data_IF_506968561254
#
_entry.id   IF_506968561254
#
_cell.length_a   1.000
_cell.length_b   1.000
_cell.length_c   1.000
_cell.angle_alpha   90.00
_cell.angle_beta   90.00
_cell.angle_gamma   90.00
#
_symmetry.space_group_name_H-M   'P 1'
#
loop_
_entity.id
_entity.type
_entity.pdbx_description
1 polymer ?
#
# COMPACT_ATOMS: atom_id res chain seq x y z
N UNK A 1 -7.71 21.37 11.39
CA UNK A 1 -8.89 20.52 10.62
C UNK A 1 -8.84 19.38 11.17
N UNK A 2 -10.29 18.47 10.80
CA UNK A 2 -11.04 17.48 11.16
C UNK A 2 -10.87 16.67 10.40
N UNK A 3 -9.89 15.06 9.91
CA UNK A 3 -10.16 14.40 8.80
C UNK A 3 -10.71 13.62 9.32
N UNK A 4 -11.67 12.20 8.68
CA UNK A 4 -12.59 11.17 9.24
C UNK A 4 -11.73 10.56 8.03
N UNK A 5 -10.80 9.34 8.70
CA UNK A 5 -10.30 7.94 7.78
C UNK A 5 -11.35 6.83 8.10
N UNK A 6 -11.95 7.01 6.86
CA UNK A 6 -12.72 5.37 7.02
C UNK A 6 -12.14 4.14 6.76
N UNK A 7 -12.23 3.25 7.65
CA UNK A 7 -11.18 1.71 7.31
C UNK A 7 -9.88 2.27 8.29
N UNK A 8 -9.95 1.57 9.11
CA UNK A 8 -8.92 1.08 10.30
C UNK A 8 -7.61 0.22 10.28
N UNK A 9 -7.48 -0.58 8.51
CA UNK A 9 -6.35 -1.55 8.78
C UNK A 9 -5.58 -0.88 7.99
N UNK A 10 -4.61 -1.52 7.39
CA UNK A 10 -3.39 -1.22 6.73
C UNK A 10 -3.42 0.52 6.29
N UNK A 11 -4.25 1.19 5.16
CA UNK A 11 -4.37 2.09 4.47
C UNK A 11 -4.94 3.37 5.93
N UNK A 12 -5.23 2.97 6.21
CA UNK A 12 -5.93 3.37 7.60
C UNK A 12 -4.83 3.75 9.08
N UNK A 13 -3.93 2.89 8.92
CA UNK A 13 -2.54 3.47 9.84
C UNK A 13 -1.79 4.48 9.24
N UNK A 14 -1.89 3.83 7.41
CA UNK A 14 -0.63 5.43 7.12
C UNK A 14 -1.22 6.44 6.79
N UNK A 15 -2.78 6.45 6.43
CA UNK A 15 -3.40 7.54 6.82
C UNK A 15 -3.29 8.60 8.06
N UNK A 16 -3.00 7.93 9.61
CA UNK A 16 -3.71 7.99 10.94
C UNK A 16 -2.02 8.57 10.82
N UNK A 17 -0.49 7.92 10.38
CA UNK A 17 0.39 7.93 11.00
C UNK A 17 0.99 9.41 9.94
N UNK A 18 0.65 9.82 9.29
CA UNK A 18 0.87 10.85 8.15
C UNK A 18 0.37 11.95 8.70
N UNK A 19 -1.02 11.50 9.24
CA UNK A 19 -1.92 13.09 9.65
C UNK A 19 -1.02 13.18 10.74
N UNK A 20 -0.78 12.32 11.62
CA UNK A 20 0.35 12.85 12.83
C UNK A 20 1.31 13.61 12.78
N UNK A 21 1.97 13.82 11.76
CA UNK A 21 2.88 14.59 11.09
C UNK A 21 2.79 15.61 10.78
N UNK A 22 1.30 16.56 10.91
CA UNK A 22 1.00 17.80 10.11
C UNK A 22 -0.02 18.10 11.74
N UNK A 23 -0.77 19.44 11.24
CA UNK A 23 -1.61 19.90 12.50
C UNK A 23 -3.32 19.74 12.64
N UNK A 24 -2.98 18.47 11.52
CA UNK A 24 -4.58 17.93 11.86
C UNK A 24 -5.12 17.02 12.75
N UNK A 25 -6.27 17.00 12.78
CA UNK A 25 -6.85 15.94 14.11
C UNK A 25 -7.45 14.52 13.18
N UNK A 26 -7.85 13.64 14.04
CA UNK A 26 -7.80 12.68 13.23
C UNK A 26 -9.46 12.20 13.59
N UNK A 27 -10.45 11.51 12.78
CA UNK A 27 -11.57 11.00 13.37
C UNK A 27 -11.49 9.26 12.76
N UNK A 28 -10.70 8.24 13.12
CA UNK A 28 -10.77 7.12 12.55
C UNK A 28 -11.95 6.04 12.77
N UNK A 29 -13.08 6.01 11.54
CA UNK A 29 -14.29 5.70 11.82
C UNK A 29 -14.23 3.92 10.78
N UNK A 30 -14.41 2.95 11.57
CA UNK A 30 -14.38 2.05 11.05
C UNK A 30 -15.86 1.07 11.84
N UNK A 31 -15.97 -0.16 11.23
CA UNK A 31 -17.34 -0.98 11.57
C UNK A 31 -16.95 -1.74 13.02
N UNK A 32 -15.81 -2.80 13.15
CA UNK A 32 -15.05 -3.04 13.69
C UNK A 32 -14.31 -2.16 15.25
N UNK A 33 -14.17 -2.56 16.04
CA UNK A 33 -13.30 -2.53 17.49
C UNK A 33 -12.01 -2.87 17.19
N UNK A 34 -10.84 -2.51 17.56
CA UNK A 34 -9.65 -3.49 17.82
C UNK A 34 -9.14 -3.59 16.09
N UNK A 35 -9.66 -2.64 15.20
CA UNK A 35 -8.51 -2.21 14.27
C UNK A 35 -6.70 -1.64 14.37
N UNK A 36 -5.87 -2.04 13.39
CA UNK A 36 -4.77 -1.21 13.91
C UNK A 36 -5.00 0.11 13.77
N UNK A 37 -5.75 1.21 13.10
CA UNK A 37 -4.98 2.46 13.48
C UNK A 37 -6.13 3.37 14.77
N UNK A 38 -6.62 2.00 15.93
CA UNK A 38 -7.58 2.71 16.73
C UNK A 38 -6.80 2.87 17.86
N UNK A 39 -5.22 3.10 17.94
CA UNK A 39 -4.87 3.88 18.64
C UNK A 39 -3.99 4.88 18.87
N UNK A 40 -3.69 4.78 16.86
CA UNK A 40 -2.95 5.93 16.86
C UNK A 40 -3.90 7.12 16.27
N UNK A 41 -5.19 7.08 16.16
CA UNK A 41 -6.35 8.21 16.19
C UNK A 41 -6.29 9.43 17.19
N UNK A 42 -6.75 10.20 16.85
CA UNK A 42 -7.21 11.29 17.99
C UNK A 42 -8.18 10.39 18.49
N UNK A 43 -9.44 10.11 17.53
CA UNK A 43 -11.04 9.92 17.89
C UNK A 43 -11.47 8.85 17.35
N UNK A 44 -11.52 7.74 18.03
CA UNK A 44 -11.94 6.87 17.31
C UNK A 44 -13.47 6.80 17.62
N UNK A 45 -14.43 6.46 15.97
CA UNK A 45 -16.13 5.28 16.20
C UNK A 45 -16.39 4.41 15.76
N UNK A 46 -16.74 4.00 16.03
CA UNK A 46 -17.45 2.73 15.68
C UNK A 46 -18.67 3.07 14.56
N UNK A 47 -18.39 2.74 13.47
CA UNK A 47 -19.93 3.21 12.62
C UNK A 47 -19.74 2.25 11.38
N UNK A 48 -20.65 1.64 10.82
CA UNK A 48 -20.84 0.89 9.96
C UNK A 48 -21.55 1.97 8.64
N UNK A 49 -19.90 2.51 7.55
CA UNK A 49 -20.31 3.31 6.74
C UNK A 49 -21.19 2.82 5.63
N UNK A 50 -21.77 1.69 5.20
CA UNK A 50 -22.95 1.08 4.33
C UNK A 50 -24.28 1.72 4.82
N UNK A 51 -24.38 2.00 6.37
CA UNK A 51 -25.55 2.53 6.67
C UNK A 51 -25.53 3.63 6.70
N UNK A 52 -26.18 4.37 5.53
CA UNK A 52 -25.87 5.76 4.91
C UNK A 52 -26.42 6.50 5.84
N UNK A 53 -27.85 6.27 6.58
CA UNK A 53 -28.78 7.19 7.83
C UNK A 53 -27.53 7.48 9.01
N UNK A 54 -26.35 6.91 9.04
CA UNK A 54 -25.78 6.74 9.90
C UNK A 54 -24.26 7.99 9.96
N UNK A 55 -24.21 7.92 8.52
CA UNK A 55 -23.12 9.22 8.41
C UNK A 55 -23.66 10.71 8.80
N UNK A 56 -24.75 10.99 8.67
CA UNK A 56 -25.33 12.89 8.39
C UNK A 56 -24.85 13.01 10.51
N UNK A 57 -24.95 12.12 11.49
CA UNK A 57 -25.21 12.23 12.89
C UNK A 57 -23.41 12.45 13.12
N UNK A 58 -22.73 11.75 12.68
CA UNK A 58 -21.43 11.28 13.01
C UNK A 58 -20.39 11.77 12.05
N UNK A 59 -20.51 12.47 10.98
CA UNK A 59 -19.50 12.63 9.76
C UNK A 59 -19.23 14.09 9.71
N UNK A 60 -20.88 15.17 10.20
CA UNK A 60 -21.28 16.30 9.64
C UNK A 60 -20.16 17.59 9.95
N UNK A 61 -18.96 17.58 10.90
CA UNK A 61 -18.23 18.30 11.37
C UNK A 61 -16.52 18.11 11.06
N UNK A 62 -16.27 16.91 10.51
CA UNK A 62 -15.01 16.67 9.75
C UNK A 62 -14.87 17.87 8.42
N UNK A 63 -13.74 18.08 7.95
CA UNK A 63 -13.56 18.81 7.08
C UNK A 63 -12.83 18.16 5.69
N UNK A 64 -12.75 16.65 5.69
CA UNK A 64 -12.17 16.34 4.31
C UNK A 64 -12.71 14.46 5.17
N UNK A 65 -13.05 13.64 4.46
CA UNK A 65 -13.65 12.19 3.95
C UNK A 65 -12.07 11.46 3.41
N UNK A 66 -11.36 10.84 4.12
CA UNK A 66 -10.71 9.99 2.89
C UNK A 66 -10.67 8.44 3.04
N UNK A 67 -11.30 7.44 1.95
CA UNK A 67 -11.81 6.16 2.30
C UNK A 67 -10.16 5.38 2.55
N UNK A 68 -10.13 4.78 3.24
CA UNK A 68 -9.22 3.82 3.20
C UNK A 68 -9.59 2.07 3.49
N UNK A 69 -10.72 1.76 2.67
CA UNK A 69 -11.41 0.62 2.34
C UNK A 69 -11.50 -0.14 1.23
N UNK A 70 -12.25 -0.96 0.95
CA UNK A 70 -12.50 -1.39 -0.71
C UNK A 70 -13.92 -1.77 -0.84
N UNK A 71 -14.66 -1.31 0.34
CA UNK A 71 -15.83 -2.12 0.14
C UNK A 71 -16.41 -0.60 -1.12
N UNK A 72 -17.34 -1.29 -1.98
CA UNK A 72 -17.95 0.14 -3.37
C UNK A 72 -19.11 0.06 -2.50
N UNK A 73 -20.23 -0.48 -1.85
CA UNK A 73 -21.20 0.06 -1.06
C UNK A 73 -20.85 1.05 0.03
N UNK A 74 -19.71 0.94 0.62
CA UNK A 74 -19.11 1.77 1.70
C UNK A 74 -18.83 3.80 1.00
N UNK A 75 -18.31 3.12 -0.21
CA UNK A 75 -17.20 4.15 -1.02
C UNK A 75 -18.39 4.76 -1.84
N UNK A 76 -19.65 4.52 -2.62
CA UNK A 76 -20.67 4.98 -2.71
C UNK A 76 -21.73 5.55 -1.78
N UNK A 77 -21.79 5.05 -0.50
CA UNK A 77 -22.09 6.07 0.35
C UNK A 77 -21.63 7.45 1.07
N UNK A 78 -20.28 7.00 0.86
CA UNK A 78 -19.52 8.43 1.05
C UNK A 78 -19.52 9.77 0.76
N UNK A 79 -19.50 9.06 -1.12
CA UNK A 79 -19.06 10.12 -2.15
C UNK A 79 -20.82 10.80 -2.14
N UNK A 80 -21.93 10.00 -2.19
CA UNK A 80 -23.46 10.75 -2.49
C UNK A 80 -23.43 11.04 -1.30
N UNK A 81 -22.84 10.68 0.13
CA UNK A 81 -23.52 11.64 1.21
C UNK A 81 -21.81 13.12 1.86
N UNK A 82 -21.04 12.85 1.05
CA UNK A 82 -20.06 13.85 0.93
C UNK A 82 -20.69 14.95 0.28
N UNK A 83 -21.56 14.51 -1.20
CA UNK A 83 -21.89 15.53 -2.76
C UNK A 83 -22.91 16.35 -1.91
N UNK A 84 -23.88 15.55 -1.15
CA UNK A 84 -25.45 16.00 -0.18
C UNK A 84 -24.50 17.04 0.83
N UNK A 85 -23.80 16.57 1.61
CA UNK A 85 -23.42 17.88 2.52
C UNK A 85 -21.88 18.92 2.00
N UNK A 86 -21.49 19.29 1.00
CA UNK A 86 -20.31 19.82 0.25
C UNK A 86 -19.10 19.42 1.28
N UNK A 87 -18.98 18.18 1.75
CA UNK A 87 -17.71 17.61 2.69
C UNK A 87 -16.82 17.21 1.52
N UNK A 88 -15.81 17.44 1.00
CA UNK A 88 -15.05 16.88 0.17
C UNK A 88 -14.54 15.51 0.83
N UNK A 89 -14.51 14.32 -0.37
CA UNK A 89 -14.40 12.84 0.04
C UNK A 89 -13.25 12.27 -1.27
N UNK A 90 -12.21 12.19 -0.56
CA UNK A 90 -10.91 12.18 -1.36
C UNK A 90 -10.27 10.53 -2.33
N UNK A 91 -11.64 10.62 -3.44
CA UNK A 91 -11.29 9.35 -3.62
C UNK A 91 -11.91 10.03 -5.14
N UNK A 92 -11.41 9.51 -6.30
CA UNK A 92 -12.43 9.91 -7.40
C UNK A 92 -13.31 8.17 -7.97
N UNK A 93 -14.19 8.01 -8.02
CA UNK A 93 -14.49 7.24 -8.25
C UNK A 93 -14.64 6.49 -9.46
N UNK A 94 -15.00 7.62 -10.59
CA UNK A 94 -14.87 6.96 -12.24
C UNK A 94 -12.92 6.06 -12.08
N UNK A 95 -12.45 6.58 -11.37
CA UNK A 95 -10.88 6.24 -11.71
C UNK A 95 -10.87 5.16 -10.62
N UNK A 96 -11.66 4.98 -9.98
CA UNK A 96 -11.16 3.57 -8.76
C UNK A 96 -12.20 2.42 -9.18
N UNK A 97 -13.49 3.05 -9.82
CA UNK A 97 -14.04 2.11 -10.97
C UNK A 97 -13.29 1.17 -11.69
N UNK A 98 -12.00 1.60 -12.40
CA UNK A 98 -11.18 0.93 -13.34
C UNK A 98 -10.00 -0.03 -12.62
N UNK A 99 -9.26 1.03 -11.70
CA UNK A 99 -8.48 0.55 -10.43
C UNK A 99 -8.91 -0.57 -9.78
N UNK A 100 -10.16 -0.72 -9.32
CA UNK A 100 -10.43 -1.98 -8.74
C UNK A 100 -11.04 -3.26 -9.60
N UNK A 101 -10.75 -3.28 -10.92
CA UNK A 101 -10.93 -4.57 -12.05
C UNK A 101 -9.54 -4.30 -12.63
N UNK A 102 -8.93 -5.94 -12.18
CA UNK A 102 -7.80 -6.06 -13.31
C UNK A 102 -8.04 -6.38 -14.35
N UNK A 103 -9.46 -7.02 -14.98
CA UNK A 103 -9.91 -6.35 -16.57
C UNK A 103 -10.43 -5.11 -16.49
N UNK A 104 -10.60 -4.58 -15.94
CA UNK A 104 -10.75 -2.93 -16.92
C UNK A 104 -8.98 -2.14 -17.12
N UNK A 105 -8.29 -2.64 -15.83
CA UNK A 105 -7.02 -2.02 -15.58
C UNK A 105 -6.27 -2.33 -17.01
N UNK A 106 -6.16 -3.96 -17.45
CA UNK A 106 -5.72 -4.37 -18.66
C UNK A 106 -6.49 -3.99 -19.87
N UNK A 107 -7.73 -3.97 -19.99
CA UNK A 107 -8.53 -3.16 -21.01
C UNK A 107 -7.77 -1.89 -21.45
N UNK A 108 -7.58 -1.18 -20.35
CA UNK A 108 -6.98 0.04 -20.51
C UNK A 108 -5.79 0.08 -21.10
N UNK A 109 -4.55 -0.80 -20.36
CA UNK A 109 -3.15 -1.14 -20.42
C UNK A 109 -3.36 -1.12 -22.33
N UNK A 110 -3.74 -2.10 -22.74
CA UNK A 110 -4.25 -2.80 -24.03
C UNK A 110 -3.96 -1.40 -24.94
N UNK A 111 -5.19 -0.60 -24.76
CA UNK A 111 -5.28 0.30 -25.19
C UNK A 111 -4.53 1.52 -25.63
N UNK A 112 -3.41 1.90 -24.52
CA UNK A 112 -2.23 2.54 -24.29
C UNK A 112 -1.13 2.21 -24.86
N UNK A 113 -1.44 1.01 -25.39
CA UNK A 113 0.19 0.25 -25.68
C UNK A 113 0.98 0.07 -24.74
N UNK A 114 0.61 0.34 -22.97
CA UNK A 114 1.13 0.20 -21.75
C UNK A 114 1.77 -1.60 -21.56
N UNK A 115 3.06 -1.47 -21.63
CA UNK A 115 3.94 -3.02 -21.48
C UNK A 115 2.84 -3.84 -20.05
N UNK A 116 2.33 -4.76 -20.21
CA UNK A 116 1.83 -5.76 -19.28
C UNK A 116 2.61 -7.08 -19.45
N UNK A 117 2.34 -7.99 -18.19
CA UNK A 117 2.71 -9.61 -18.59
C UNK A 117 1.22 -10.02 -19.65
N UNK A 118 1.87 -11.23 -20.60
CA UNK A 118 1.35 -11.33 -21.60
C UNK A 118 0.06 -12.10 -21.07
N UNK A 119 -1.29 -11.88 -21.87
CA UNK A 119 -2.38 -12.91 -21.46
C UNK A 119 -2.35 -13.74 -21.84
N UNK A 120 -2.99 -15.55 -21.06
CA UNK A 120 -3.12 -16.39 -21.47
C UNK A 120 -4.43 -16.71 -23.15
N UNK A 121 -4.39 -17.55 -23.37
CA UNK A 121 -3.44 -18.73 -23.95
C UNK A 121 -2.20 -18.17 -24.19
N UNK A 122 -1.92 -16.99 -25.04
CA UNK A 122 -0.62 -16.48 -25.58
C UNK A 122 0.89 -16.81 -24.69
N UNK A 123 1.04 -16.87 -23.63
CA UNK A 123 2.16 -16.52 -22.73
C UNK A 123 1.93 -18.49 -22.48
N UNK A 124 1.67 -19.24 -22.22
CA UNK A 124 1.86 -20.44 -22.11
C UNK A 124 2.10 -20.39 -20.52
N UNK A 125 2.46 -21.63 -19.85
CA UNK A 125 2.66 -21.92 -18.33
C UNK A 125 4.64 -21.41 -18.23
N UNK A 126 4.84 -20.80 -17.28
CA UNK A 126 3.41 -20.35 -15.83
C UNK A 126 2.90 -19.38 -16.02
N UNK A 127 1.56 -19.38 -15.51
CA UNK A 127 0.96 -18.68 -15.59
C UNK A 127 0.31 -18.25 -14.34
N UNK A 128 -0.01 -16.65 -14.04
CA UNK A 128 -0.62 -16.29 -12.67
C UNK A 128 -2.09 -15.98 -12.83
N UNK A 129 -2.66 -16.67 -11.79
CA UNK A 129 -4.03 -16.49 -12.10
C UNK A 129 -4.13 -15.64 -11.08
N UNK A 130 -5.34 -15.07 -11.02
CA UNK A 130 -5.88 -13.64 -10.08
C UNK A 130 -7.24 -13.50 -10.36
N UNK A 131 -7.72 -13.50 -8.75
CA UNK A 131 -9.31 -12.53 -8.62
C UNK A 131 -9.12 -11.04 -9.28
N UNK A 132 -9.96 -10.72 -10.22
CA UNK A 132 -10.59 -9.45 -10.74
C UNK A 132 -10.52 -7.88 -9.62
N UNK A 133 -11.32 -8.61 -8.96
CA UNK A 133 -11.54 -7.41 -7.52
C UNK A 133 -10.82 -7.80 -6.20
N UNK A 134 -9.90 -8.91 -6.13
CA UNK A 134 -9.40 -8.91 -4.85
C UNK A 134 -7.64 -7.67 -5.45
N UNK A 135 -7.76 -7.26 -3.81
CA UNK A 135 -6.66 -6.94 -3.33
C UNK A 135 -5.71 -7.49 -2.42
N UNK A 136 -4.19 -7.18 -2.38
CA UNK A 136 -3.46 -8.07 -1.15
C UNK A 136 -3.19 -9.30 -1.63
N UNK A 137 -3.13 -9.72 -2.70
CA UNK A 137 -2.61 -11.19 -3.54
C UNK A 137 -3.59 -12.24 -2.80
N UNK A 138 -4.88 -11.35 -2.79
CA UNK A 138 -6.06 -12.60 -1.59
C UNK A 138 -6.08 -13.46 -3.32
N UNK A 139 -6.86 -14.81 -3.41
CA UNK A 139 -6.84 -15.62 -3.94
C UNK A 139 -5.64 -15.62 -5.54
N UNK A 140 -4.59 -15.10 -5.21
CA UNK A 140 -3.26 -15.32 -6.32
C UNK A 140 -2.74 -16.54 -6.60
N UNK A 141 -2.75 -17.68 -7.81
CA UNK A 141 -2.07 -18.50 -8.01
C UNK A 141 -0.81 -18.76 -8.89
N UNK A 142 0.01 -19.34 -8.62
CA UNK A 142 0.91 -19.73 -9.45
C UNK A 142 0.94 -21.23 -9.93
N UNK A 143 0.45 -21.10 -11.62
CA UNK A 143 0.29 -22.42 -12.19
C UNK A 143 1.18 -22.94 -13.16
N UNK A 144 2.03 -23.59 -12.51
CA UNK A 144 3.39 -24.03 -13.58
C UNK A 144 3.53 -24.72 -14.42
N UNK A 145 2.14 -25.79 -14.56
CA UNK A 145 1.76 -26.65 -15.51
C UNK A 145 0.23 -26.77 -15.81
N UNK A 146 -0.08 -27.32 -16.46
CA UNK A 146 -1.59 -27.55 -16.89
C UNK A 146 -1.96 -28.78 -15.77
N UNK A 147 -1.23 -29.92 -15.06
CA UNK A 147 -1.79 -30.53 -13.66
C UNK A 147 -1.87 -28.93 -12.74
N UNK A 148 -1.02 -28.10 -12.60
CA UNK A 148 -1.62 -27.59 -11.65
C UNK A 148 -2.94 -26.67 -12.00
N UNK A 149 -3.10 -26.19 -12.53
CA UNK A 149 -3.96 -25.54 -13.62
C UNK A 149 -5.68 -26.46 -12.99
N UNK A 150 -5.41 -27.83 -13.85
CA UNK A 150 -7.01 -29.07 -13.91
C UNK A 150 -6.56 -28.95 -11.90
N UNK A 151 -6.01 -28.64 -10.87
CA UNK A 151 -6.14 -28.64 -9.75
C UNK A 151 -7.01 -27.68 -9.25
N UNK A 152 -6.49 -26.40 -9.65
CA UNK A 152 -7.48 -25.41 -9.58
C UNK A 152 -8.45 -24.69 -9.68
N UNK A 153 -8.81 -25.43 -11.03
CA UNK A 153 -9.87 -24.94 -11.84
C UNK A 153 -9.82 -26.59 -12.74
N UNK A 154 -10.87 -27.03 -12.31
CA UNK A 154 -10.86 -28.66 -12.71
C UNK A 154 -12.38 -28.56 -13.91
N UNK A 155 -12.49 -27.80 -14.20
CA UNK A 155 -13.72 -27.34 -15.32
C UNK A 155 -13.07 -26.20 -16.12
N UNK A 156 -11.41 -26.00 -16.26
CA UNK A 156 -10.90 -25.22 -16.95
C UNK A 156 -11.50 -23.90 -16.54
N UNK A 157 -10.17 -22.25 -17.18
CA UNK A 157 -10.01 -21.02 -16.64
C UNK A 157 -11.63 -20.56 -17.16
N UNK A 158 -12.07 -19.81 -16.00
CA UNK A 158 -13.24 -19.30 -16.11
C UNK A 158 -13.00 -17.87 -16.75
N UNK A 159 -14.58 -17.90 -17.56
CA UNK A 159 -14.45 -16.67 -18.26
C UNK A 159 -14.35 -15.29 -17.97
N UNK A 160 -15.21 -15.44 -16.94
CA UNK A 160 -15.25 -14.33 -15.89
C UNK A 160 -14.76 -14.20 -14.99
N UNK A 161 -14.68 -12.89 -14.14
CA UNK A 161 -13.75 -12.45 -12.87
C UNK A 161 -12.68 -13.16 -12.08
N UNK A 162 -11.84 -13.56 -13.24
CA UNK A 162 -10.30 -13.95 -12.97
C UNK A 162 -9.44 -13.26 -14.32
N UNK A 163 -8.23 -12.82 -13.99
CA UNK A 163 -7.50 -12.35 -15.08
C UNK A 163 -6.37 -13.49 -14.83
N UNK A 164 -5.80 -14.06 -15.70
CA UNK A 164 -4.72 -15.40 -16.60
C UNK A 164 -3.87 -14.56 -17.10
N UNK A 165 -2.41 -14.42 -16.76
CA UNK A 165 -1.32 -13.77 -17.40
C UNK A 165 0.10 -14.45 -17.22
N UNK A 166 1.33 -14.23 -17.98
CA UNK A 166 2.23 -14.79 -17.75
C UNK A 166 3.19 -14.27 -15.88
N UNK A 167 3.08 -15.60 -15.53
CA UNK A 167 4.19 -15.35 -13.77
C UNK A 167 5.60 -14.73 -15.04
N UNK A 168 5.65 -13.62 -14.30
CA UNK A 168 7.11 -12.67 -14.17
C UNK A 168 8.07 -12.94 -12.86
N UNK A 169 9.05 -12.93 -13.62
CA UNK A 169 10.32 -13.50 -12.12
C UNK A 169 11.16 -12.00 -12.22
N UNK A 170 10.78 -11.26 -11.34
CA UNK A 170 12.01 -9.96 -10.92
C UNK A 170 11.85 -8.98 -10.38
N UNK A 171 12.38 -8.11 -9.94
CA UNK A 171 12.31 -7.22 -8.73
C UNK A 171 11.07 -6.67 -9.24
N UNK A 172 10.04 -6.31 -8.16
CA UNK A 172 8.98 -5.15 -8.39
C UNK A 172 9.31 -3.80 -7.37
N UNK A 173 8.61 -2.61 -7.99
CA UNK A 173 8.66 -1.31 -7.80
C UNK A 173 7.32 -1.01 -7.91
N UNK A 174 6.79 0.34 -6.41
CA UNK A 174 5.83 0.85 -6.79
C UNK A 174 5.97 2.38 -6.75
N UNK A 175 5.41 3.13 -7.99
CA UNK A 175 4.78 4.76 -7.86
C UNK A 175 3.81 5.23 -7.37
N UNK A 176 3.92 6.19 -6.68
CA UNK A 176 2.81 7.14 -6.51
C UNK A 176 2.11 8.14 -6.97
N UNK A 177 1.54 8.57 -8.11
CA UNK A 177 1.04 9.86 -8.87
C UNK A 177 -0.13 10.50 -8.28
N UNK A 178 0.15 11.99 -7.42
CA UNK A 178 -1.11 12.22 -7.20
C UNK A 178 -1.83 13.36 -8.06
N UNK A 179 -2.48 14.20 -8.43
CA UNK A 179 -2.75 15.17 -9.35
C UNK A 179 -4.21 15.17 -9.58
N UNK A 180 -4.48 15.66 -10.49
CA UNK A 180 -5.74 16.18 -11.55
C UNK A 180 -5.18 16.14 -12.93
N UNK A 181 -6.65 15.79 -14.23
CA UNK A 181 -6.07 16.38 -15.29
C UNK A 181 -5.23 17.54 -15.60
N UNK A 182 -3.86 17.32 -16.24
CA UNK A 182 -2.69 17.90 -17.27
C UNK A 182 -2.03 18.60 -15.68
N UNK A 183 -2.28 17.84 -14.26
CA UNK A 183 -1.25 18.29 -13.03
C UNK A 183 -1.02 17.64 -12.33
N UNK A 184 -0.14 15.97 -13.33
CA UNK A 184 0.12 15.14 -12.01
C UNK A 184 1.68 14.97 -11.67
N UNK A 185 1.87 14.29 -10.56
CA UNK A 185 3.09 14.38 -10.22
C UNK A 185 3.72 13.27 -9.30
N UNK A 186 4.60 12.92 -10.20
CA UNK A 186 4.81 11.25 -9.91
C UNK A 186 5.76 11.18 -8.59
N UNK A 187 6.08 10.76 -7.73
CA UNK A 187 6.60 10.86 -6.50
C UNK A 187 7.58 9.98 -6.37
N UNK A 188 8.20 9.03 -5.43
CA UNK A 188 9.42 8.55 -5.12
C UNK A 188 9.07 7.20 -5.48
N UNK A 189 9.86 6.44 -6.58
CA UNK A 189 9.86 5.23 -6.71
C UNK A 189 10.32 4.36 -6.00
N UNK A 190 9.45 3.76 -4.91
CA UNK A 190 10.24 2.22 -4.41
C UNK A 190 10.21 0.90 -4.64
N UNK A 191 10.72 0.11 -3.63
CA UNK A 191 11.43 -1.44 -4.31
C UNK A 191 10.62 -1.90 -3.16
N UNK A 192 9.95 -3.32 -4.08
CA UNK A 192 8.72 -3.96 -3.31
C UNK A 192 9.57 -5.24 -2.74
N UNK A 193 9.54 -6.09 -2.08
CA UNK A 193 9.99 -6.80 -1.64
C UNK A 193 8.89 -8.23 -0.88
N UNK A 194 8.47 -8.88 -2.06
CA UNK A 194 7.33 -9.97 -1.73
C UNK A 194 7.93 -10.94 -0.69
N UNK A 195 6.90 -11.82 -0.08
CA UNK A 195 7.42 -13.02 0.26
C UNK A 195 6.86 -14.43 -0.11
N UNK A 196 6.87 -15.54 0.33
CA UNK A 196 6.96 -16.63 -0.21
C UNK A 196 5.06 -17.04 -1.31
N UNK A 197 3.91 -15.73 -0.63
CA UNK A 197 3.07 -15.70 -1.37
C UNK A 197 2.20 -14.57 -1.87
N UNK A 198 3.57 -13.46 -1.89
CA UNK A 198 3.14 -12.33 -3.09
C UNK A 198 2.87 -11.83 -2.51
N UNK A 199 2.84 -11.41 -0.75
CA UNK A 199 2.92 -10.35 0.15
C UNK A 199 3.53 -9.56 0.78
N UNK A 200 3.38 -8.10 0.19
CA UNK A 200 5.14 -7.30 0.53
C UNK A 200 5.38 -7.62 1.71
N UNK A 201 6.17 -8.08 2.46
CA UNK A 201 6.86 -8.04 3.47
C UNK A 201 7.87 -6.53 3.93
N UNK A 202 8.29 -6.25 2.86
CA UNK A 202 9.02 -4.87 3.10
C UNK A 202 9.35 -4.10 1.95
N UNK A 203 9.52 -2.63 2.51
CA UNK A 203 9.54 -1.60 1.15
C UNK A 203 11.08 -0.87 1.34
N UNK A 204 11.61 -0.80 0.41
CA UNK A 204 12.83 0.34 0.35
C UNK A 204 12.85 1.49 -0.46
N UNK A 205 12.65 2.77 0.35
CA UNK A 205 12.46 3.97 -0.38
C UNK A 205 13.99 4.54 -0.05
N UNK A 206 14.60 5.64 -1.05
CA UNK A 206 14.66 5.26 -2.69
C UNK A 206 14.71 3.92 -3.25
N UNK A 207 14.48 3.84 -4.20
CA UNK A 207 14.21 2.36 -5.10
C UNK A 207 16.19 2.31 -5.51
N UNK A 208 16.67 1.34 -5.49
CA UNK A 208 18.08 0.76 -6.09
C UNK A 208 18.17 1.36 -7.92
N UNK A 209 17.07 1.55 -8.60
CA UNK A 209 16.64 2.10 -9.99
C UNK A 209 17.80 2.97 -10.56
N UNK A 210 18.17 3.12 -11.71
CA UNK A 210 19.06 4.09 -12.50
C UNK A 210 17.73 5.29 -12.84
N UNK A 211 18.17 6.72 -12.81
CA UNK A 211 18.13 7.64 -13.16
C UNK A 211 16.75 7.47 -14.42
N UNK A 212 17.18 6.97 -15.62
CA UNK A 212 16.86 6.24 -16.78
C UNK A 212 15.60 5.52 -16.59
N UNK A 213 15.43 4.29 -15.67
CA UNK A 213 14.56 3.58 -15.16
C UNK A 213 13.37 4.67 -14.55
N UNK A 214 14.23 5.06 -13.50
CA UNK A 214 12.89 6.15 -12.68
C UNK A 214 12.11 6.56 -13.68
N UNK A 215 12.59 7.77 -14.58
CA UNK A 215 12.04 8.03 -15.35
C UNK A 215 10.91 7.62 -16.33
N UNK A 216 11.22 6.21 -16.79
CA UNK A 216 10.39 5.40 -17.68
C UNK A 216 8.90 4.41 -16.86
N UNK A 217 9.00 4.48 -15.68
CA UNK A 217 7.95 4.42 -14.62
C UNK A 217 7.34 5.32 -14.52
N UNK A 218 7.70 6.41 -13.82
CA UNK A 218 7.08 8.04 -13.90
C UNK A 218 6.17 8.18 -15.15
N UNK A 219 7.09 8.27 -16.63
CA UNK A 219 5.83 8.25 -17.59
C UNK A 219 4.90 7.35 -17.92
N UNK A 220 4.83 6.26 -17.30
CA UNK A 220 3.98 5.16 -17.32
C UNK A 220 2.63 5.67 -16.13
N UNK A 221 3.69 5.99 -15.41
CA UNK A 221 2.67 6.61 -14.24
C UNK A 221 1.45 7.29 -14.46
N UNK A 222 2.30 8.68 -14.85
CA UNK A 222 1.64 9.63 -15.54
C UNK A 222 1.01 9.26 -16.69
N UNK A 223 1.09 8.82 -17.86
CA UNK A 223 0.36 8.06 -18.55
C UNK A 223 -1.47 7.81 -18.32
N UNK A 224 -0.82 7.23 -17.03
CA UNK A 224 -2.04 6.17 -16.61
C UNK A 224 -3.16 7.13 -16.03
N UNK A 225 -2.60 7.78 -15.21
CA UNK A 225 -2.87 9.11 -14.30
C UNK A 225 -4.30 9.80 -15.55
N UNK A 226 -3.51 10.35 -16.82
CA UNK A 226 -4.27 11.33 -17.72
C UNK A 226 -5.05 10.72 -18.10
N UNK A 227 -4.66 8.90 -18.52
CA UNK A 227 -6.09 8.17 -18.95
C UNK A 227 -7.18 7.87 -18.53
N UNK A 228 -7.10 7.40 -16.89
CA UNK A 228 -8.17 7.64 -15.97
C UNK A 228 -8.73 9.03 -15.76
N UNK A 229 -8.22 10.00 -15.87
CA UNK A 229 -8.32 12.02 -15.46
C UNK A 229 -8.33 11.90 -14.55
N UNK A 230 -7.84 10.96 -13.34
CA UNK A 230 -7.66 11.09 -11.83
C UNK A 230 -7.50 12.38 -11.53
N UNK A 231 -8.44 12.39 -10.50
CA UNK A 231 -8.66 13.36 -9.40
C UNK A 231 -8.39 12.65 -8.06
N UNK A 232 -7.20 12.32 -7.89
CA UNK A 232 -6.53 11.88 -6.23
C UNK A 232 -5.44 11.46 -6.49
N UNK A 233 -5.35 9.89 -5.83
CA UNK A 233 -3.71 9.55 -5.91
C UNK A 233 -3.55 8.34 -6.34
N UNK A 234 -2.93 7.39 -7.78
CA UNK A 234 -3.12 6.31 -8.04
C UNK A 234 -1.42 6.07 -7.33
N UNK A 235 -1.52 4.24 -7.26
CA UNK A 235 -0.51 3.39 -6.80
C UNK A 235 -0.38 2.93 -8.55
N UNK A 236 0.61 2.43 -8.65
CA UNK A 236 1.32 1.74 -9.71
C UNK A 236 2.17 0.89 -9.57
N UNK A 237 1.99 -0.36 -10.06
CA UNK A 237 2.92 -1.31 -9.37
C UNK A 237 3.45 -2.19 -10.55
N UNK A 238 5.13 -2.27 -11.07
CA UNK A 238 5.64 -2.58 -12.22
C UNK A 238 6.62 -3.78 -11.50
N UNK A 239 6.68 -4.69 -12.42
CA UNK A 239 7.94 -5.35 -12.60
C UNK A 239 8.73 -5.69 -13.34
N UNK A 240 10.20 -5.50 -12.70
CA UNK A 240 11.30 -5.43 -14.29
C UNK A 240 11.50 -6.92 -14.58
N UNK A 241 11.49 -7.14 -15.98
CA UNK A 241 11.55 -8.47 -16.28
C UNK A 241 11.97 -8.39 -17.85
N UNK A 242 13.19 -9.07 -18.38
CA UNK A 242 13.56 -9.53 -19.66
C UNK A 242 14.29 -7.64 -19.77
N UNK A 243 14.52 -6.97 -19.24
CA UNK A 243 15.04 -5.93 -19.81
C UNK A 243 14.03 -4.69 -19.87
N UNK A 244 12.94 -4.87 -19.53
CA UNK A 244 11.72 -3.30 -19.50
C UNK A 244 10.52 -3.89 -18.32
N UNK A 245 10.24 -2.33 -17.89
CA UNK A 245 9.41 -2.62 -16.83
C UNK A 245 7.63 -3.05 -17.41
N UNK A 246 7.07 -3.98 -16.63
CA UNK A 246 5.54 -4.65 -17.20
C UNK A 246 5.31 -3.76 -16.18
N UNK A 247 3.61 -3.28 -16.15
CA UNK A 247 2.51 -3.07 -15.24
C UNK A 247 2.06 -4.11 -14.78
N UNK A 248 2.07 -3.83 -13.34
CA UNK A 248 1.05 -5.49 -12.79
C UNK A 248 -0.28 -5.32 -12.31
N UNK A 249 -0.36 -3.60 -12.00
CA UNK A 249 -1.72 -3.46 -11.29
C UNK A 249 -1.73 -2.00 -11.19
N UNK A 250 -2.78 -1.42 -11.04
CA UNK A 250 -3.21 -0.03 -10.54
C UNK A 250 -3.99 0.03 -9.41
N UNK A 251 -3.67 0.95 -8.81
CA UNK A 251 -4.75 1.54 -7.35
C UNK A 251 -5.39 2.77 -7.47
N UNK A 252 -6.19 3.24 -7.51
CA UNK A 252 -6.93 4.91 -7.54
C UNK A 252 -7.30 5.26 -6.13
N UNK A 253 -6.96 4.68 -5.17
CA UNK A 253 -6.84 4.86 -3.66
C UNK A 253 -5.67 5.06 -2.64
N UNK A 254 -5.95 5.43 -1.81
CA UNK A 254 -4.63 6.05 -0.61
C UNK A 254 -4.25 4.31 -0.09
N UNK A 255 -2.52 4.30 -1.01
CA UNK A 255 -1.82 2.82 -0.43
C UNK A 255 -1.67 2.51 0.54
N UNK A 256 -1.40 1.32 0.76
CA UNK A 256 -0.21 0.86 2.09
C UNK A 256 1.28 0.66 2.36
N UNK A 257 2.02 0.72 3.36
CA UNK A 257 3.76 0.60 2.77
C UNK A 257 4.17 1.80 2.45
N UNK A 258 4.14 1.73 0.98
CA UNK A 258 4.68 3.31 0.65
C UNK A 258 4.60 4.22 0.69
N UNK A 259 3.58 4.93 1.18
CA UNK A 259 3.27 6.63 1.42
C UNK A 259 4.17 6.67 2.71
N UNK A 260 4.17 5.44 4.54
CA UNK A 260 5.74 5.73 5.07
C UNK A 260 6.89 5.42 4.57
N UNK A 261 7.39 4.97 3.96
CA UNK A 261 8.61 4.74 3.08
C UNK A 261 8.87 5.84 2.31
N UNK A 262 8.27 6.23 1.85
CA UNK A 262 8.25 8.19 1.11
C UNK A 262 8.58 8.38 1.65
N UNK A 263 7.57 8.57 3.11
CA UNK A 263 7.73 9.97 3.77
C UNK A 263 9.09 9.87 4.43
N UNK A 264 9.44 8.39 5.30
CA UNK A 264 10.35 9.04 5.84
C UNK A 264 11.98 9.00 5.06
N UNK A 265 11.86 8.43 3.60
CA UNK A 265 12.67 8.75 2.57
C UNK A 265 13.09 10.44 2.72
N UNK A 266 11.90 10.76 2.27
CA UNK A 266 11.67 12.33 1.21
C UNK A 266 11.19 13.68 2.32
N UNK A 267 10.43 13.11 2.99
CA UNK A 267 9.85 13.98 3.58
C UNK A 267 8.63 14.31 3.12
N UNK A 268 7.81 13.56 2.15
CA UNK A 268 6.93 13.92 1.21
C UNK A 268 5.54 13.09 2.35
N UNK A 269 4.84 13.83 2.44
CA UNK A 269 3.42 13.90 3.27
C UNK A 269 2.26 13.59 2.25
N UNK A 270 1.90 12.57 2.24
CA UNK A 270 0.58 11.79 1.13
C UNK A 270 0.23 12.37 1.67
N UNK A 271 -0.83 12.33 2.57
CA UNK A 271 -1.60 12.37 3.19
C UNK A 271 -1.89 14.63 2.83
N UNK A 272 -0.93 15.19 3.31
CA UNK A 272 -0.97 16.15 3.41
C UNK A 272 -0.98 16.82 1.36
N UNK A 273 -1.06 15.62 0.81
CA UNK A 273 -0.39 16.44 -0.22
C UNK A 273 -2.75 15.78 -0.62
N UNK A 274 -2.49 14.91 -0.72
CA UNK A 274 -4.27 14.28 -0.75
C UNK A 274 -5.26 15.29 -0.15
N UNK A 275 -5.28 16.10 0.95
CA UNK A 275 -5.93 17.03 1.52
C UNK A 275 -5.49 17.79 0.86
N UNK A 276 -4.57 18.77 0.56
CA UNK A 276 -4.52 19.94 -0.25
C UNK A 276 -5.03 19.97 -1.44
N UNK A 277 -5.13 18.95 -2.50
CA UNK A 277 -5.67 18.87 -3.86
C UNK A 277 -7.02 18.41 -3.65
N UNK A 278 -7.88 18.26 -2.49
CA UNK A 278 -9.43 18.16 -2.26
C UNK A 278 -9.95 19.43 -1.70
N UNK A 279 -9.16 20.35 -0.93
CA UNK A 279 -9.31 21.14 -0.22
C UNK A 279 -9.26 22.42 -0.75
N UNK A 280 -8.07 22.97 -1.53
CA UNK A 280 -7.55 24.20 -1.86
C UNK A 280 -7.46 24.32 -3.44
N UNK A 281 -7.76 23.05 -4.05
CA UNK A 281 -8.05 23.01 -5.40
C UNK A 281 -6.37 23.16 -6.32
N UNK A 282 -5.06 22.79 -5.10
CA UNK A 282 -4.29 22.96 -5.49
C UNK A 282 -3.21 21.70 -5.18
N UNK A 283 -2.50 21.24 -5.97
CA UNK A 283 -1.58 19.91 -5.33
C UNK A 283 0.05 20.80 -5.22
N UNK A 284 -0.27 21.41 -3.70
CA UNK A 284 0.82 21.45 -2.97
C UNK A 284 1.99 21.01 -3.77
N UNK A 285 3.16 21.32 -4.82
CA UNK A 285 4.06 20.70 -4.40
C UNK A 285 5.13 21.13 -3.64
N UNK A 286 5.51 20.92 -2.53
CA UNK A 286 6.55 21.00 -1.13
C UNK A 286 7.63 20.08 -2.51
N UNK A 287 8.70 20.37 -2.97
CA UNK A 287 9.71 20.07 -3.45
C UNK A 287 10.52 19.38 -1.92
N UNK A 288 11.02 17.63 -2.36
CA UNK A 288 11.79 17.74 -1.30
C UNK A 288 12.09 18.53 0.00
N UNK A 289 12.15 18.45 1.12
CA UNK A 289 12.61 19.83 1.48
C UNK A 289 14.11 18.98 2.45
N UNK A 290 14.47 17.82 2.23
CA UNK A 290 15.65 17.12 2.69
C UNK A 290 16.12 16.25 1.68
N UNK A 291 17.35 16.19 1.19
CA UNK A 291 17.98 15.28 0.59
C UNK A 291 17.58 14.12 1.19
N UNK A 292 17.12 13.17 -0.52
CA UNK A 292 16.09 11.79 -0.03
C UNK A 292 17.18 11.12 0.60
N UNK A 293 17.02 9.94 1.97
CA UNK A 293 18.04 8.98 2.64
C UNK A 293 16.84 8.11 2.57
N UNK A 294 17.99 6.87 3.13
CA UNK A 294 17.47 5.51 2.70
C UNK A 294 16.03 5.38 3.85
N UNK A 295 14.97 4.69 3.77
CA UNK A 295 14.33 4.16 4.50
C UNK A 295 13.89 2.82 4.32
N UNK A 296 13.91 2.17 4.60
CA UNK A 296 13.21 0.55 4.95
C UNK A 296 12.15 0.47 5.96
N UNK A 297 10.89 -0.21 5.65
CA UNK A 297 9.86 -0.53 6.16
C UNK A 297 10.20 -1.96 6.26
N UNK A 298 9.86 -2.45 7.17
CA UNK A 298 9.76 -4.56 6.86
C UNK A 298 9.05 -4.44 8.12
N UNK A 299 8.02 -5.81 8.10
CA UNK A 299 7.09 -6.72 8.60
C UNK A 299 7.54 -7.85 9.18
N UNK A 300 7.63 -7.67 10.57
CA UNK A 300 7.58 -8.76 11.76
C UNK A 300 6.84 -9.55 12.19
N UNK A 301 6.48 -10.77 12.56
CA UNK A 301 5.96 -11.64 13.11
C UNK A 301 6.60 -12.05 14.39
N UNK A 302 7.10 -12.05 15.58
CA UNK A 302 7.44 -12.77 16.52
C UNK A 302 7.09 -13.57 17.35
N UNK A 303 7.40 -14.55 17.62
CA UNK A 303 7.24 -16.10 18.55
C UNK A 303 7.95 -16.04 19.70
N UNK A 304 7.69 -16.93 20.53
CA UNK A 304 8.71 -17.32 21.45
C UNK A 304 9.64 -18.08 21.03
N UNK A 305 9.87 -18.55 19.74
CA UNK A 305 10.78 -19.61 19.25
C UNK A 305 11.75 -18.65 17.92
N UNK A 306 10.76 -18.15 17.16
CA UNK A 306 11.43 -17.63 15.58
C UNK A 306 10.89 -16.04 15.51
N UNK A 307 11.49 -15.34 14.44
CA UNK A 307 11.08 -13.91 14.10
C UNK A 307 11.12 -14.41 12.80
N UNK A 308 9.94 -14.09 12.07
CA UNK A 308 9.15 -14.52 10.79
C UNK A 308 8.94 -13.18 9.97
N UNK A 309 10.07 -12.90 9.06
CA UNK A 309 9.91 -11.73 8.17
C UNK A 309 8.92 -11.80 7.32
N UNK A 310 7.47 -11.27 7.59
CA UNK A 310 6.18 -11.80 6.40
C UNK A 310 5.53 -10.46 5.63
N UNK A 311 4.31 -10.84 5.00
CA UNK A 311 3.92 -9.96 3.95
C UNK A 311 2.97 -8.69 5.00
N UNK A 312 2.61 -7.90 4.75
CA UNK A 312 1.77 -6.90 5.56
C UNK A 312 0.43 -7.84 5.90
N UNK A 313 -0.55 -8.79 5.92
CA UNK A 313 -1.02 -8.96 6.11
C UNK A 313 -1.03 -9.54 7.65
N UNK A 314 0.04 -9.62 7.98
CA UNK A 314 0.07 -9.78 9.86
C UNK A 314 -0.50 -8.74 10.42
N UNK A 315 -0.19 -7.19 9.79
CA UNK A 315 -0.41 -5.82 10.88
C UNK A 315 -1.83 -6.12 10.33
N UNK A 316 -2.40 -6.20 9.06
CA UNK A 316 -4.14 -6.09 8.81
C UNK A 316 -4.79 -6.87 10.08
N UNK A 317 -4.55 -8.20 10.47
CA UNK A 317 -4.58 -8.70 11.99
C UNK A 317 -4.36 -8.92 13.21
N UNK A 318 -3.78 -7.21 13.03
CA UNK A 318 -2.91 -7.52 14.62
C UNK A 318 -3.64 -6.50 15.72
N UNK A 319 -5.45 -5.99 14.99
CA UNK A 319 -5.49 -5.49 16.18
C UNK A 319 -5.09 -4.18 16.68
N UNK A 320 -5.21 -2.89 17.65
CA UNK A 320 -4.87 -2.52 17.91
C UNK A 320 -3.13 -1.61 18.22
N UNK A 321 -2.30 -1.21 16.98
CA UNK A 321 -1.34 -0.59 17.61
C UNK A 321 -0.58 0.08 17.74
N UNK A 322 0.58 0.49 18.82
CA UNK A 322 1.29 1.64 18.93
C UNK A 322 2.55 1.84 18.21
N UNK A 323 2.51 3.52 18.08
CA UNK A 323 3.74 3.71 17.85
C UNK A 323 5.07 4.02 18.29
N UNK A 324 6.15 2.79 18.18
CA UNK A 324 7.19 3.20 19.38
C UNK A 324 8.29 3.60 18.29
N UNK A 325 8.84 4.85 19.26
CA UNK A 325 10.63 5.22 18.89
C UNK A 325 11.27 4.49 19.53
N UNK A 326 12.62 4.35 18.92
CA UNK A 326 13.21 3.85 19.29
C UNK A 326 13.27 2.48 19.56
N UNK A 327 12.21 1.51 19.01
CA UNK A 327 12.06 0.02 19.99
C UNK A 327 12.88 -0.86 19.23
N UNK A 328 13.43 -1.18 19.99
CA UNK A 328 14.86 -2.20 19.54
C UNK A 328 16.18 -1.94 18.50
N UNK A 329 15.88 -0.02 18.77
CA UNK A 329 17.16 0.55 17.80
C UNK A 329 16.61 0.51 16.93
N UNK A 330 15.19 0.67 16.13
CA UNK A 330 14.18 1.14 14.69
C UNK A 330 14.36 2.81 15.26
N UNK A 331 14.16 3.33 14.40
CA UNK A 331 13.58 4.64 14.14
C UNK A 331 12.29 5.09 14.75
N UNK A 332 11.08 4.19 14.08
CA UNK A 332 10.05 4.02 14.69
C UNK A 332 9.49 2.47 14.57
N UNK A 333 8.37 1.86 15.25
CA UNK A 333 7.76 0.67 15.02
C UNK A 333 6.32 0.89 15.31
N UNK A 334 5.55 0.36 14.40
CA UNK A 334 3.94 0.74 14.69
C UNK A 334 3.64 -1.10 15.06
N UNK A 335 3.42 -1.33 16.38
CA UNK A 335 3.59 -2.66 16.99
C UNK A 335 2.24 -3.21 17.99
N UNK A 336 1.73 -3.83 18.46
CA UNK A 336 1.21 -4.79 19.47
C UNK A 336 1.65 -5.24 20.50
N UNK A 337 3.37 -5.12 20.42
CA UNK A 337 4.43 -5.45 21.77
C UNK A 337 3.94 -5.38 23.27
N UNK A 338 4.11 -6.01 23.73
CA UNK A 338 3.70 -6.09 25.39
C UNK A 338 4.86 -6.69 25.99
N UNK A 339 5.21 -6.66 27.23
CA UNK A 339 6.33 -6.98 27.46
C UNK A 339 5.46 -8.72 28.07
N UNK A 340 5.97 -9.59 27.82
CA UNK A 340 5.87 -11.20 28.43
C UNK A 340 4.79 -11.97 27.36
N UNK A 341 4.33 -10.72 26.02
CA UNK A 341 3.50 -11.48 25.41
C UNK A 341 3.86 -12.81 24.75
N UNK A 342 4.00 -13.68 24.41
CA UNK A 342 4.38 -14.71 23.59
C UNK A 342 4.19 -14.62 22.00
N UNK A 343 3.56 -13.72 21.84
CA UNK A 343 3.60 -13.44 19.74
C UNK A 343 2.81 -11.70 19.99
N UNK A 344 3.59 -11.00 18.79
CA UNK A 344 3.16 -9.90 18.20
C UNK A 344 4.13 -9.68 17.12
N UNK A 345 3.42 -8.48 16.57
CA UNK A 345 4.07 -8.14 15.46
C UNK A 345 3.96 -6.84 15.29
N UNK A 346 5.16 -6.24 14.25
CA UNK A 346 5.40 -5.09 14.14
C UNK A 346 5.70 -4.38 12.61
N UNK A 347 5.79 -3.13 12.32
CA UNK A 347 6.54 -3.04 11.01
C UNK A 347 7.59 -1.99 11.70
N UNK A 348 8.17 -2.45 11.67
CA UNK A 348 9.89 -2.05 11.86
C UNK A 348 9.78 -0.41 10.56
N UNK A 349 10.03 0.47 11.12
CA UNK A 349 11.05 2.07 10.77
C UNK A 349 12.08 2.18 10.50
N UNK A 350 12.70 1.92 9.68
CA UNK A 350 14.41 2.11 9.76
C UNK A 350 15.05 3.45 9.20
N UNK A 351 15.91 4.26 9.24
CA UNK A 351 16.41 5.33 8.16
C UNK A 351 17.98 5.30 8.09
N UNK A 352 18.52 5.48 7.13
CA UNK A 352 19.74 5.50 7.09
C UNK A 352 20.43 6.66 6.18
N UNK A 353 21.78 7.02 5.73
CA UNK A 353 21.77 7.71 4.71
C UNK A 353 21.98 7.09 3.10
N UNK A 354 21.78 5.76 3.31
CA UNK A 354 21.52 5.13 2.02
C UNK A 354 20.72 3.72 2.37
N UNK A 355 19.94 3.16 1.36
CA UNK A 355 18.90 2.34 1.48
C UNK A 355 19.73 1.14 2.44
N UNK A 356 21.31 1.14 2.00
CA UNK A 356 22.15 -0.03 2.64
C UNK A 356 22.74 0.07 3.64
N UNK A 357 22.55 1.48 4.45
CA UNK A 357 22.98 1.77 6.10
C UNK A 357 21.65 1.49 6.83
N UNK A 358 20.13 1.54 6.24
CA UNK A 358 19.30 1.70 6.84
C UNK A 358 18.84 -0.14 6.81
N UNK A 359 19.54 -0.84 5.60
CA UNK A 359 19.36 -2.23 5.55
C UNK A 359 20.23 -2.64 7.14
N UNK A 360 21.26 -2.04 7.28
CA UNK A 360 22.28 -2.64 8.37
C UNK A 360 21.36 -2.42 9.48
N UNK A 361 20.85 -1.27 9.56
CA UNK A 361 20.24 -0.62 10.86
C UNK A 361 19.22 -1.66 11.23
N UNK A 362 18.11 -2.17 10.13
CA UNK A 362 17.36 -3.15 10.31
C UNK A 362 17.96 -4.43 10.34
N UNK A 363 19.05 -4.89 10.27
CA UNK A 363 19.51 -6.44 10.67
C UNK A 363 20.55 -6.28 12.05
N UNK A 364 20.64 -5.15 12.64
CA UNK A 364 20.92 -4.73 13.84
C UNK A 364 19.53 -4.65 14.85
N UNK A 365 18.35 -4.28 14.49
CA UNK A 365 16.94 -4.25 15.01
C UNK A 365 16.58 -5.76 15.37
N UNK A 366 16.71 -6.27 14.54
CA UNK A 366 16.40 -7.80 14.29
C UNK A 366 17.27 -8.54 15.67
N UNK A 367 18.65 -8.27 15.22
CA UNK A 367 19.63 -9.32 15.88
C UNK A 367 19.54 -8.36 17.65
N UNK A 368 19.09 -7.37 17.94
CA UNK A 368 18.76 -6.77 19.45
C UNK A 368 17.65 -7.78 19.43
N UNK A 369 16.54 -7.56 18.89
CA UNK A 369 14.90 -8.71 19.46
C UNK A 369 15.41 -9.95 19.62
N UNK A 370 16.51 -10.72 18.94
CA UNK A 370 16.79 -11.86 19.06
C UNK A 370 17.40 -12.33 20.87
N UNK A 371 18.53 -11.24 20.59
CA UNK A 371 19.50 -11.34 22.03
C UNK A 371 18.38 -11.15 22.94
N UNK A 372 17.78 -9.93 22.99
CA UNK A 372 17.14 -9.12 24.16
C UNK A 372 15.60 -10.06 24.64
N UNK A 373 15.04 -11.25 23.77
CA UNK A 373 14.21 -11.81 23.88
C UNK A 373 14.17 -13.83 24.00
N UNK A 374 15.63 -13.44 23.61
CA UNK A 374 16.47 -14.85 23.39
C UNK A 374 16.06 -15.80 22.45
N UNK A 375 15.71 -15.05 21.21
CA UNK A 375 14.84 -16.18 20.34
C UNK A 375 16.38 -16.38 19.39
N UNK A 376 16.39 -17.90 18.86
CA UNK A 376 17.59 -17.87 17.68
C UNK A 376 17.24 -18.13 16.77
N UNK A 377 16.37 -18.14 15.77
CA UNK A 377 15.74 -18.17 14.74
C UNK A 377 15.12 -17.01 13.96
N UNK A 378 15.70 -16.63 12.83
CA UNK A 378 15.31 -15.84 11.42
C UNK A 378 14.22 -15.98 10.47
N UNK A 379 13.57 -16.40 10.10
CA UNK A 379 12.86 -16.88 9.21
C UNK A 379 12.23 -16.07 8.05
N UNK A 380 12.43 -16.15 6.19
CA UNK A 380 12.13 -15.31 5.53
C UNK A 380 12.67 -14.43 5.28
N UNK A 381 14.20 -13.91 5.93
CA UNK A 381 15.09 -12.39 5.80
C UNK A 381 15.18 -11.94 4.47
N UNK A 382 14.89 -10.76 4.06
CA UNK A 382 15.67 -10.16 2.78
C UNK A 382 16.81 -10.92 2.34
N UNK A 383 16.91 -11.39 0.76
CA UNK A 383 17.84 -12.24 0.18
C UNK A 383 19.01 -11.41 -0.02
N UNK A 384 19.97 -11.97 0.15
CA UNK A 384 22.06 -11.41 0.23
C UNK A 384 21.64 -10.86 -1.19
N UNK A 385 22.22 -9.35 -0.49
CA UNK A 385 22.37 -8.25 -2.25
C UNK A 385 21.04 -7.39 -2.03
N UNK A 386 20.28 -7.71 -1.26
CA UNK A 386 18.79 -6.54 -1.08
C UNK A 386 19.58 -5.18 -0.48
N UNK A 387 19.03 -3.90 -0.98
CA UNK A 387 19.90 -2.90 -0.78
C UNK A 387 20.26 -2.76 0.52
#
# INVERSE_FOLDING_TARGET
MLAAIVGGRLQGVELVCLAQKTDWQTLLVDRNTHVPAQWLCDRFLQLDVCEASALDKSLKTVDLVIPALENQIALDNLVQWGRMRKIPVALDPEAYAISSSKIASNRLFASLGIPTPAPWPQCGFPVVAKPSHASGSEGVAVLRNQRDAEAVFPHGFPDNGWVFEQYLDGPSFSLEVIGRPGNYVPLQVTELFMDAVYDCKAVAAPSRLAAGQIREIEKLGVAIAEAIRLTGLVDVEVIFHDGGFKVLEIDARFPSQTPLAVYHSTGCNMFEMLANLFLAEQPTQRSPTVPARGAILEHIRVTLGAIFVEGEHIMAQAGPLDQVTGFFGADVALTNYREGASQWVATLIVTGRTCAQAKQKCDRVLAAIQRDLNIETIVNRFPEGAP
#
